data_IF_931939817622
#
_entry.id   IF_931939817622
#
_cell.length_a   1.000
_cell.length_b   1.000
_cell.length_c   1.000
_cell.angle_alpha   90.00
_cell.angle_beta   90.00
_cell.angle_gamma   90.00
#
_symmetry.space_group_name_H-M   'P 1'
#
loop_
_entity.id
_entity.type
_entity.pdbx_description
1 polymer ?
#
# COMPACT_ATOMS: atom_id res chain seq x y z
N UNK A 1 10.53 -15.22 -8.98
CA UNK A 1 11.16 -14.13 -8.97
C UNK A 1 12.19 -13.95 -8.41
N UNK A 2 13.59 -13.33 -8.52
CA UNK A 2 14.42 -13.12 -7.69
C UNK A 2 14.15 -11.67 -7.22
N UNK A 3 13.47 -11.65 -5.85
CA UNK A 3 13.75 -10.77 -5.05
C UNK A 3 15.27 -10.21 -5.30
N UNK A 4 15.81 -8.64 -5.70
CA UNK A 4 16.75 -7.85 -5.81
C UNK A 4 17.10 -8.28 -4.14
N UNK A 5 18.69 -8.37 -3.88
CA UNK A 5 19.10 -8.76 -2.30
C UNK A 5 18.31 -6.98 -1.69
N UNK A 6 18.58 -6.00 -2.28
CA UNK A 6 18.56 -4.63 -2.24
C UNK A 6 16.78 -4.47 -1.63
N UNK A 7 16.08 -5.30 -2.66
CA UNK A 7 14.49 -4.94 -2.09
C UNK A 7 14.30 -5.92 -0.87
N UNK A 8 14.84 -6.89 -0.65
CA UNK A 8 14.82 -7.41 0.72
C UNK A 8 15.69 -6.96 1.61
N UNK A 9 16.55 -6.50 1.41
CA UNK A 9 17.13 -5.53 2.55
C UNK A 9 16.30 -4.21 2.43
N UNK A 10 15.58 -3.70 2.25
CA UNK A 10 14.47 -2.25 2.32
C UNK A 10 13.45 -3.25 3.29
N UNK A 11 12.71 -4.32 2.38
CA UNK A 11 11.41 -4.51 3.23
C UNK A 11 12.08 -5.47 4.74
N UNK A 12 12.79 -5.95 4.61
CA UNK A 12 13.56 -5.83 6.25
C UNK A 12 13.61 -5.20 6.76
N UNK A 13 14.78 -4.05 6.55
CA UNK A 13 14.69 -2.75 6.80
C UNK A 13 13.54 -1.96 6.92
N UNK A 14 12.56 -1.98 6.92
CA UNK A 14 11.49 -0.79 6.97
C UNK A 14 10.49 -1.70 7.62
N UNK A 15 10.09 -3.12 8.04
CA UNK A 15 10.19 -4.43 9.09
C UNK A 15 10.88 -4.32 10.39
N UNK A 16 11.92 -3.96 10.01
CA UNK A 16 13.04 -3.72 11.43
C UNK A 16 13.33 -2.24 11.65
N UNK A 17 12.77 -1.63 11.12
CA UNK A 17 12.90 -0.15 11.70
C UNK A 17 11.48 0.01 11.67
N UNK A 18 10.30 -0.67 11.83
CA UNK A 18 8.92 -0.89 12.86
C UNK A 18 9.50 -1.74 13.68
N UNK A 19 10.23 -2.85 13.83
CA UNK A 19 10.67 -3.21 15.20
C UNK A 19 11.39 -2.35 16.05
N UNK A 20 12.33 -2.20 15.41
CA UNK A 20 12.80 -1.19 16.02
C UNK A 20 13.44 0.20 16.63
N UNK A 21 12.63 0.98 15.58
CA UNK A 21 12.43 2.37 15.72
C UNK A 21 11.00 2.52 16.69
N UNK A 22 10.27 1.43 16.80
CA UNK A 22 9.09 1.02 18.15
C UNK A 22 10.11 0.98 19.36
N UNK A 23 11.15 0.29 19.57
CA UNK A 23 11.93 0.57 20.74
C UNK A 23 12.21 1.87 20.34
N UNK A 24 12.20 2.93 19.39
CA UNK A 24 12.47 4.02 19.50
C UNK A 24 11.69 5.44 19.76
N UNK A 25 10.19 4.78 20.07
CA UNK A 25 9.82 6.14 20.03
C UNK A 25 10.08 7.09 21.37
N UNK A 26 10.92 7.49 21.27
CA UNK A 26 11.36 8.78 21.87
C UNK A 26 11.07 9.79 20.82
N UNK A 27 10.01 10.54 22.05
CA UNK A 27 9.28 12.01 21.62
C UNK A 27 10.31 12.63 20.50
N UNK A 28 9.80 12.59 19.20
CA UNK A 28 10.34 13.38 18.21
C UNK A 28 10.58 13.07 17.07
N UNK A 29 10.61 11.43 17.36
CA UNK A 29 11.20 10.55 15.75
C UNK A 29 9.32 10.21 15.23
N UNK A 30 8.52 10.24 15.93
CA UNK A 30 7.34 9.06 15.57
C UNK A 30 6.74 10.11 14.07
N UNK A 31 6.74 11.16 13.78
CA UNK A 31 6.52 11.63 12.89
C UNK A 31 7.17 11.40 10.88
N UNK A 32 8.45 11.33 11.50
CA UNK A 32 9.70 10.53 10.24
C UNK A 32 9.06 9.12 10.07
N UNK A 33 8.95 8.53 11.23
CA UNK A 33 8.68 6.73 11.25
C UNK A 33 7.55 6.66 10.52
N UNK A 34 6.31 6.99 10.70
CA UNK A 34 5.29 7.54 10.29
C UNK A 34 5.02 8.15 8.73
N UNK A 35 5.62 8.45 8.48
CA UNK A 35 6.09 8.94 7.06
C UNK A 35 6.92 8.23 6.11
N UNK A 36 8.01 6.98 6.77
CA UNK A 36 8.59 6.19 6.16
C UNK A 36 7.66 5.09 6.06
N UNK A 37 6.49 4.99 6.90
CA UNK A 37 5.43 3.88 6.73
C UNK A 37 4.84 3.48 5.25
N UNK A 38 4.31 5.74 5.63
CA UNK A 38 3.67 6.15 3.98
C UNK A 38 4.39 5.97 2.53
N UNK A 39 5.73 6.10 2.82
CA UNK A 39 6.41 6.04 1.90
C UNK A 39 6.34 4.72 1.12
N UNK A 40 7.18 3.94 2.12
CA UNK A 40 6.67 2.37 1.57
C UNK A 40 5.66 1.93 0.86
N UNK A 41 4.53 2.28 1.68
CA UNK A 41 3.49 1.73 1.41
C UNK A 41 2.60 2.53 -0.27
N UNK A 42 3.18 3.58 -0.40
CA UNK A 42 3.47 4.41 -2.03
C UNK A 42 4.26 3.71 -3.11
N UNK A 43 5.17 3.52 -2.68
CA UNK A 43 6.10 2.84 -3.49
C UNK A 43 5.92 1.35 -3.74
N UNK A 44 5.02 0.74 -2.77
CA UNK A 44 4.68 -0.60 -3.08
C UNK A 44 3.73 -1.09 -3.92
N UNK A 45 2.78 0.38 -3.76
CA UNK A 45 1.40 0.60 -4.77
C UNK A 45 1.68 1.32 -5.84
N UNK A 46 2.94 2.02 -6.13
CA UNK A 46 3.64 2.60 -7.50
C UNK A 46 4.31 1.17 -8.50
N UNK A 47 4.97 -0.02 -7.65
CA UNK A 47 5.24 -0.87 -8.31
C UNK A 47 3.81 -1.91 -8.94
N UNK A 48 2.95 -2.27 -7.81
CA UNK A 48 1.61 -2.12 -8.62
C UNK A 48 1.43 -1.79 -9.41
N UNK A 49 1.06 -0.78 -9.57
CA UNK A 49 0.25 0.57 -10.48
C UNK A 49 1.15 0.34 -12.01
N UNK A 50 2.66 -0.09 -12.31
CA UNK A 50 3.54 -0.47 -13.72
C UNK A 50 3.22 -1.61 -14.11
N UNK A 51 2.61 -2.92 -13.21
CA UNK A 51 2.78 -4.09 -13.33
C UNK A 51 1.24 -4.17 -14.30
N UNK A 52 -0.06 -3.57 -13.93
CA UNK A 52 -1.25 -2.97 -14.16
C UNK A 52 -1.50 -2.45 -15.56
N UNK A 53 -0.14 -1.63 -15.53
CA UNK A 53 -0.07 -0.77 -16.72
C UNK A 53 0.50 -1.89 -17.76
N UNK A 54 1.50 -2.30 -17.02
CA UNK A 54 1.87 -3.16 -18.36
C UNK A 54 0.84 -4.31 -19.04
N UNK A 55 0.35 -4.90 -18.07
CA UNK A 55 -0.64 -5.89 -18.27
C UNK A 55 -1.93 -4.95 -19.50
N UNK A 56 -2.25 -3.89 -18.89
CA UNK A 56 -2.67 -2.99 -19.61
C UNK A 56 -2.88 -2.19 -21.03
N UNK A 57 -1.31 -2.30 -21.70
CA UNK A 57 -0.78 -1.94 -22.54
C UNK A 57 -0.71 -3.15 -23.66
N UNK A 58 -0.51 -4.20 -22.61
CA UNK A 58 -0.06 -5.29 -23.33
C UNK A 58 -1.74 -6.27 -23.75
N UNK A 59 -2.43 -5.82 -23.34
CA UNK A 59 -4.45 -6.16 -23.64
C UNK A 59 -4.43 -5.28 -24.51
N UNK A 60 -4.15 -3.98 -24.58
CA UNK A 60 -4.18 -2.79 -26.26
C UNK A 60 -3.87 -3.45 -27.24
N UNK A 61 -2.24 -3.69 -26.94
CA UNK A 61 -1.97 -4.38 -28.34
C UNK A 61 -2.27 -6.00 -28.78
N UNK A 62 -3.10 -6.58 -28.41
CA UNK A 62 -3.27 -7.91 -28.19
C UNK A 62 -5.09 -7.67 -28.71
N UNK A 63 -5.75 -6.65 -28.64
CA UNK A 63 -6.98 -6.18 -28.81
C UNK A 63 -7.96 -7.12 -28.12
N UNK A 64 -7.15 -7.11 -26.64
CA UNK A 64 -8.13 -7.79 -25.56
C UNK A 64 -8.42 -6.36 -24.92
N UNK A 65 -9.99 -5.73 -25.49
CA UNK A 65 -10.75 -4.98 -24.79
C UNK A 65 -11.36 -4.91 -23.26
N UNK A 66 -11.26 -6.20 -23.16
CA UNK A 66 -12.26 -6.65 -21.70
C UNK A 66 -10.93 -6.31 -20.85
N UNK A 67 -9.84 -6.87 -21.27
CA UNK A 67 -9.14 -7.07 -20.12
C UNK A 67 -7.98 -5.71 -19.78
N UNK A 68 -8.35 -5.08 -20.93
CA UNK A 68 -7.66 -3.32 -20.85
C UNK A 68 -8.94 -2.33 -20.18
N UNK A 69 -9.71 -2.38 -20.31
CA UNK A 69 -11.15 -2.39 -19.21
C UNK A 69 -10.93 -2.35 -17.60
N UNK A 70 -10.63 -3.05 -17.58
CA UNK A 70 -10.78 -4.14 -16.07
C UNK A 70 -9.18 -3.45 -15.08
N UNK A 71 -8.12 -3.49 -16.30
CA UNK A 71 -6.89 -2.50 -15.69
C UNK A 71 -7.00 -1.40 -15.78
N UNK A 72 -7.78 -0.61 -16.36
CA UNK A 72 -8.03 0.38 -16.21
C UNK A 72 -8.78 0.78 -15.05
N UNK A 73 -9.59 0.26 -14.38
CA UNK A 73 -10.23 -0.14 -13.23
C UNK A 73 -9.69 -0.05 -12.33
N UNK A 74 -8.58 -0.94 -12.26
CA UNK A 74 -7.51 -1.51 -11.33
C UNK A 74 -6.56 -0.17 -10.94
N UNK A 75 -6.13 0.40 -12.19
CA UNK A 75 -5.25 1.67 -12.26
C UNK A 75 -5.54 2.90 -11.00
N UNK A 76 -7.29 3.14 -11.73
CA UNK A 76 -8.02 4.08 -10.91
C UNK A 76 -7.68 4.28 -9.32
N UNK A 77 -8.09 2.64 -8.72
CA UNK A 77 -7.96 2.28 -7.76
C UNK A 77 -6.39 2.05 -6.80
N UNK A 78 -5.62 2.11 -7.79
CA UNK A 78 -4.69 2.21 -6.75
C UNK A 78 -4.01 3.89 -7.16
N UNK A 79 -4.26 4.82 -8.38
CA UNK A 79 -4.29 6.12 -8.29
C UNK A 79 -5.01 6.78 -6.83
N UNK A 80 -5.91 6.11 -6.85
CA UNK A 80 -6.64 6.71 -5.18
C UNK A 80 -6.34 6.20 -3.61
N UNK A 81 -5.75 5.08 -3.56
CA UNK A 81 -4.80 4.68 -2.46
C UNK A 81 -3.52 5.44 -2.56
N UNK A 82 -2.52 5.74 -3.69
CA UNK A 82 -1.49 6.51 -3.38
C UNK A 82 -1.72 8.06 -2.88
N UNK A 83 -2.63 8.48 -3.68
CA UNK A 83 -3.24 9.51 -3.50
C UNK A 83 -3.81 10.24 -1.78
N UNK A 84 -4.99 9.17 -1.50
CA UNK A 84 -4.82 9.12 -0.07
C UNK A 84 -3.85 8.62 0.83
N UNK A 85 -2.87 8.03 0.95
CA UNK A 85 -1.79 8.01 1.53
C UNK A 85 -1.05 9.56 1.46
N UNK A 86 -0.64 9.88 0.18
CA UNK A 86 0.47 10.97 0.23
C UNK A 86 -0.58 11.96 1.01
N UNK A 87 -1.60 12.15 0.99
CA UNK A 87 -2.63 13.30 1.53
C UNK A 87 -2.40 13.01 3.24
N UNK A 88 -2.61 11.42 3.71
CA UNK A 88 -2.69 11.37 4.84
C UNK A 88 -1.71 11.80 6.12
N UNK A 89 -2.44 12.69 7.31
CA UNK A 89 -2.12 12.86 8.51
C UNK A 89 -1.60 11.72 9.10
N UNK A 90 0.03 12.25 9.68
CA UNK A 90 0.51 11.53 11.07
C UNK A 90 0.01 11.45 12.12
N UNK A 91 -1.52 12.32 12.18
CA UNK A 91 -1.74 12.24 13.48
C UNK A 91 -1.09 13.52 14.34
N UNK A 92 -0.83 14.73 13.55
CA UNK A 92 -0.16 15.92 14.67
C UNK A 92 -0.33 17.25 14.10
N UNK A 93 -1.69 17.34 13.39
CA UNK A 93 -2.41 18.84 12.89
C UNK A 93 -3.84 18.52 13.53
N UNK A 94 -3.71 18.39 14.71
CA UNK A 94 -4.77 19.81 15.30
C UNK A 94 -4.47 21.07 15.05
N UNK A 95 -5.28 21.83 14.13
CA UNK A 95 -5.29 23.24 14.27
C UNK A 95 -5.06 23.93 15.68
N UNK A 96 -4.38 24.61 16.12
CA UNK A 96 -3.60 25.66 16.97
C UNK A 96 -4.18 25.20 18.40
N UNK A 97 -5.94 24.90 18.05
CA UNK A 97 -6.55 25.20 19.17
C UNK A 97 -7.55 24.16 19.75
N UNK A 98 -6.85 22.86 19.47
CA UNK A 98 -7.36 21.30 20.05
C UNK A 98 -6.35 20.70 20.82
N UNK A 99 -7.26 20.62 22.02
CA UNK A 99 -6.22 19.76 22.92
C UNK A 99 -5.52 18.13 22.28
N UNK A 100 -4.65 17.46 21.88
CA UNK A 100 -4.25 16.61 21.10
C UNK A 100 -4.33 15.74 22.73
N UNK A 101 -4.94 14.58 22.07
CA UNK A 101 -5.41 13.64 22.65
C UNK A 101 -3.89 12.46 22.46
N UNK A 102 -3.78 12.84 23.94
CA UNK A 102 -2.43 11.51 23.88
C UNK A 102 -2.24 10.62 23.80
N UNK A 103 -1.73 10.31 22.98
CA UNK A 103 -1.87 8.43 22.11
C UNK A 103 -1.28 7.51 23.46
N UNK A 104 -1.92 6.75 23.50
CA UNK A 104 -1.43 5.97 24.42
C UNK A 104 -0.13 4.83 23.76
N UNK A 105 0.84 4.27 24.90
CA UNK A 105 1.14 3.20 24.44
C UNK A 105 0.48 2.05 23.84
N UNK A 106 -0.71 1.81 23.93
CA UNK A 106 -1.94 0.93 24.14
C UNK A 106 -2.05 1.14 22.20
N UNK A 107 -2.69 2.54 21.81
CA UNK A 107 -3.08 3.14 20.72
C UNK A 107 -1.81 3.19 19.40
N UNK A 108 -0.50 3.01 20.27
CA UNK A 108 0.38 3.02 19.34
C UNK A 108 0.65 1.13 18.81
N UNK A 109 0.65 0.12 19.85
CA UNK A 109 0.86 -0.63 19.44
C UNK A 109 -0.07 -1.28 18.68
N UNK A 110 -1.24 -0.93 18.49
CA UNK A 110 -2.58 -0.89 17.91
C UNK A 110 -2.59 -0.28 15.95
N UNK A 111 -1.95 1.05 16.26
CA UNK A 111 -1.75 1.84 15.13
C UNK A 111 -0.28 1.15 13.99
N UNK A 112 0.75 0.16 15.01
CA UNK A 112 1.84 -0.02 14.22
C UNK A 112 1.33 -1.71 13.74
N UNK A 113 0.69 -2.77 14.62
CA UNK A 113 0.27 -3.27 13.70
C UNK A 113 -1.00 -3.59 12.45
N UNK A 114 -2.19 -2.23 12.85
CA UNK A 114 -2.80 -1.93 11.80
C UNK A 114 -1.55 -1.82 10.57
N UNK A 115 -0.66 -0.95 10.47
CA UNK A 115 0.42 -0.22 9.59
C UNK A 115 0.87 -1.60 8.92
N UNK A 116 1.33 -2.62 9.65
CA UNK A 116 2.02 -4.00 9.40
C UNK A 116 0.87 -4.85 8.57
N UNK A 117 -0.05 -4.82 9.04
CA UNK A 117 -1.30 -5.42 8.19
C UNK A 117 -1.55 -5.05 6.54
N UNK A 118 -1.65 -3.45 6.51
CA UNK A 118 -1.77 -2.62 5.24
C UNK A 118 -0.24 -2.41 4.34
N UNK A 119 1.18 -2.95 5.09
CA UNK A 119 1.67 -3.19 3.78
C UNK A 119 1.77 -4.71 3.70
N UNK A 120 1.72 -5.73 4.13
CA UNK A 120 1.47 -6.72 3.40
C UNK A 120 0.11 -7.18 3.11
N UNK A 121 -0.88 -6.33 2.85
CA UNK A 121 -2.03 -6.27 1.66
C UNK A 121 -1.63 -5.99 0.36
N UNK A 122 -0.23 -4.76 0.49
CA UNK A 122 -0.05 -4.05 -0.86
C UNK A 122 0.76 -5.09 -1.13
N UNK A 123 1.91 -5.61 0.11
CA UNK A 123 2.80 -6.58 -0.55
C UNK A 123 1.72 -7.99 -1.36
N UNK A 124 0.59 -8.30 -1.10
CA UNK A 124 0.00 -9.21 -2.23
C UNK A 124 -0.13 -8.33 -3.31
N UNK A 125 -0.98 -7.77 -2.99
CA UNK A 125 -1.05 -6.67 -4.64
C UNK A 125 -0.84 -6.82 -5.18
N UNK A 126 0.77 -6.30 -4.84
CA UNK A 126 1.87 -5.97 -6.24
C UNK A 126 2.17 -8.15 -6.63
N UNK A 127 2.26 -8.97 -5.97
CA UNK A 127 2.30 -10.54 -6.15
C UNK A 127 1.11 -10.50 -7.03
N UNK A 128 -0.03 -10.53 -7.33
CA UNK A 128 -1.10 -10.17 -7.52
C UNK A 128 -0.82 -9.31 -9.57
N UNK A 129 -0.56 -8.62 -9.26
CA UNK A 129 -0.02 -8.01 -9.67
C UNK A 129 0.64 -8.56 -11.47
N UNK A 130 1.77 -9.03 -10.35
CA UNK A 130 2.80 -9.81 -11.13
C UNK A 130 2.77 -11.00 -11.57
N UNK A 131 1.48 -11.70 -11.11
CA UNK A 131 0.90 -12.81 -11.57
C UNK A 131 0.30 -12.69 -13.18
N UNK A 132 -0.20 -11.69 -12.84
CA UNK A 132 -1.44 -10.91 -14.23
C UNK A 132 -0.51 -10.57 -15.19
N UNK A 133 0.55 -9.95 -15.24
CA UNK A 133 1.17 -9.78 -15.99
C UNK A 133 2.29 -11.14 -16.23
N UNK A 134 2.48 -12.02 -15.75
CA UNK A 134 2.96 -13.34 -16.19
C UNK A 134 1.92 -13.97 -16.96
N UNK A 135 0.43 -14.16 -16.32
CA UNK A 135 -0.60 -14.86 -17.18
C UNK A 135 -1.12 -14.19 -18.32
N UNK A 136 -0.61 -12.63 -18.92
CA UNK A 136 -1.04 -12.24 -19.61
C UNK A 136 0.39 -12.66 -20.88
N UNK A 137 1.08 -12.68 -20.17
CA UNK A 137 2.54 -12.98 -21.23
C UNK A 137 2.23 -14.61 -21.59
N UNK A 138 2.18 -14.93 -20.74
CA UNK A 138 1.18 -17.14 -21.20
C UNK A 138 0.11 -16.43 -22.09
N UNK A 139 -0.43 -15.59 -22.65
CA UNK A 139 -1.55 -15.76 -22.87
C UNK A 139 -2.80 -16.15 -22.27
N UNK A 140 -2.79 -16.83 -20.85
CA UNK A 140 -3.63 -16.97 -20.10
C UNK A 140 -5.03 -17.01 -19.60
N UNK A 141 -6.14 -17.32 -20.07
CA UNK A 141 -7.72 -16.65 -19.82
C UNK A 141 -7.69 -16.11 -18.17
N UNK A 142 -6.90 -16.43 -17.19
CA UNK A 142 -6.55 -16.58 -16.24
C UNK A 142 -6.04 -14.72 -15.64
N UNK A 143 -5.65 -14.28 -16.89
CA UNK A 143 -5.22 -12.80 -16.77
C UNK A 143 -6.21 -11.96 -15.91
N UNK A 144 -7.64 -11.98 -16.69
CA UNK A 144 -8.78 -10.93 -16.54
C UNK A 144 -8.57 -11.30 -15.11
N UNK A 145 -9.00 -12.61 -14.48
CA UNK A 145 -10.29 -12.87 -13.26
C UNK A 145 -8.68 -12.45 -12.26
N UNK A 146 -7.28 -12.60 -12.43
CA UNK A 146 -5.85 -11.93 -11.83
C UNK A 146 -6.13 -10.54 -11.58
N UNK A 147 -6.16 -9.55 -12.67
CA UNK A 147 -6.25 -8.34 -12.34
C UNK A 147 -7.46 -7.64 -11.72
N UNK A 148 -8.95 -8.48 -11.56
CA UNK A 148 -9.85 -8.01 -10.83
C UNK A 148 -9.98 -8.44 -9.81
N UNK A 149 -8.61 -9.67 -9.44
CA UNK A 149 -8.35 -9.88 -7.61
C UNK A 149 -7.30 -9.20 -6.94
N UNK A 150 -6.63 -8.19 -7.71
CA UNK A 150 -5.84 -7.67 -7.62
C UNK A 150 -6.72 -6.11 -7.11
N UNK A 151 -7.44 -5.97 -8.13
CA UNK A 151 -8.39 -4.40 -8.30
C UNK A 151 -8.89 -4.35 -6.64
N UNK A 152 -9.70 -5.91 -6.22
CA UNK A 152 -10.34 -6.19 -4.68
C UNK A 152 -9.22 -6.08 -3.56
N UNK A 153 -8.01 -6.65 -3.96
CA UNK A 153 -7.47 -6.17 -2.70
C UNK A 153 -6.95 -4.78 -2.78
N UNK A 154 -6.54 -4.18 -3.38
CA UNK A 154 -6.29 -2.35 -3.38
C UNK A 154 -7.81 -2.08 -2.84
N UNK A 155 -8.88 -2.22 -3.47
CA UNK A 155 -10.37 -1.59 -2.75
C UNK A 155 -10.02 -1.87 -1.31
N UNK A 156 -10.07 -2.89 -0.75
CA UNK A 156 -9.84 -3.85 0.22
C UNK A 156 -8.63 -2.76 1.43
N UNK A 157 -7.56 -2.76 0.87
CA UNK A 157 -6.66 -2.47 1.76
C UNK A 157 -6.81 -0.96 1.65
N UNK A 158 -7.06 0.09 0.27
CA UNK A 158 -7.61 1.09 0.73
C UNK A 158 -8.44 1.78 2.06
N UNK A 159 -9.83 0.95 2.00
CA UNK A 159 -10.95 0.94 3.39
C UNK A 159 -9.96 0.41 4.54
N UNK A 160 -9.32 -0.75 4.53
CA UNK A 160 -8.69 -0.59 5.62
C UNK A 160 -7.33 -0.37 5.95
N UNK A 161 -6.81 1.17 5.11
CA UNK A 161 -5.85 1.94 5.96
C UNK A 161 -6.87 2.75 6.48
N UNK A 162 -7.87 3.72 5.78
CA UNK A 162 -8.78 4.56 6.05
C UNK A 162 -9.06 4.73 8.19
N UNK A 163 -9.27 3.03 8.33
CA UNK A 163 -9.63 2.85 10.01
C UNK A 163 -8.15 3.61 10.55
N UNK A 164 -7.02 3.49 9.99
CA UNK A 164 -5.80 4.33 10.63
C UNK A 164 -6.22 5.95 11.54
N UNK A 165 -6.83 5.96 10.88
CA UNK A 165 -7.57 7.59 11.55
C UNK A 165 -8.28 7.62 13.00
N UNK A 166 -8.57 6.10 13.17
CA UNK A 166 -9.41 5.93 14.72
C UNK A 166 -8.45 5.45 15.11
N UNK A 167 -7.42 4.59 15.13
CA UNK A 167 -5.90 4.87 15.22
C UNK A 167 -5.42 6.22 15.96
N UNK A 168 -5.21 7.10 15.21
CA UNK A 168 -4.72 8.23 15.65
C UNK A 168 -5.34 9.27 16.17
N UNK A 169 -6.17 9.25 16.47
CA UNK A 169 -7.73 9.90 17.16
C UNK A 169 -8.16 10.99 16.58
N UNK A 170 -8.00 11.17 15.44
CA UNK A 170 -8.49 12.39 14.36
C UNK A 170 -10.35 12.12 14.04
N UNK A 171 -11.08 11.02 14.74
CA UNK A 171 -12.01 10.57 14.40
C UNK A 171 -12.66 10.10 15.96
#
# INVERSE_FOLDING_TARGET
>A
MVVTPNELIRYTRAVQAIMTGYSGYVKGKRIETDQQVREEIIRASTRCRQHIQNVHDAGLRQSNMSLAKECKSCLHELDALIEDIDKSSSGARGAFFTSQKKLTNKDLKTLIRHDKEVIEMVTDAVRLSNDAERATQENSEEASSTVMRCQQMISSCRGFYSERLIHLGDI
#
